data_IF_643718001615
#
_entry.id   IF_643718001615
#
_cell.length_a   1.000
_cell.length_b   1.000
_cell.length_c   1.000
_cell.angle_alpha   90.00
_cell.angle_beta   90.00
_cell.angle_gamma   90.00
#
_symmetry.space_group_name_H-M   'P 1'
#
loop_
_entity.id
_entity.type
_entity.pdbx_description
1 polymer ?
#
# COMPACT_ATOMS: atom_id res chain seq x y z
N UNK A 1 20.79 -4.31 -17.37
CA UNK A 1 21.82 -3.54 -16.76
C UNK A 1 20.22 -3.41 -15.36
N UNK A 2 19.40 -3.76 -15.50
CA UNK A 2 17.86 -3.52 -14.54
C UNK A 2 17.65 -4.49 -13.28
N UNK A 3 18.76 -5.11 -12.92
CA UNK A 3 18.11 -6.47 -11.86
C UNK A 3 17.79 -5.80 -10.30
N UNK A 4 18.58 -4.73 -10.31
CA UNK A 4 18.65 -4.03 -9.02
C UNK A 4 17.51 -3.40 -7.89
N UNK A 5 17.12 -2.51 -9.05
CA UNK A 5 16.25 -1.19 -8.93
C UNK A 5 14.50 -2.20 -8.91
N UNK A 6 14.69 -3.45 -9.81
CA UNK A 6 13.20 -3.47 -10.34
C UNK A 6 12.78 -4.46 -8.94
N UNK A 7 13.87 -5.41 -8.59
CA UNK A 7 13.81 -6.15 -7.56
C UNK A 7 13.15 -5.59 -5.74
N UNK A 8 14.02 -3.94 -5.94
CA UNK A 8 13.68 -3.28 -4.45
C UNK A 8 12.35 -2.68 -4.96
N UNK A 9 12.17 -2.24 -5.84
CA UNK A 9 10.44 -1.61 -6.34
C UNK A 9 9.47 -2.75 -5.86
N UNK A 10 9.93 -4.08 -6.66
CA UNK A 10 8.59 -5.49 -6.15
C UNK A 10 8.92 -5.34 -4.76
N UNK A 11 9.80 -5.23 -4.06
CA UNK A 11 9.94 -5.41 -2.53
C UNK A 11 9.34 -4.41 -2.29
N UNK A 12 8.65 -2.99 -2.19
CA UNK A 12 8.98 -2.06 -1.64
C UNK A 12 7.47 -2.04 -2.18
N UNK A 13 6.55 -2.33 -2.87
CA UNK A 13 5.45 -2.86 -2.98
C UNK A 13 4.68 -3.66 -2.53
N UNK A 14 5.09 -5.19 -1.80
CA UNK A 14 4.77 -6.00 -1.00
C UNK A 14 4.86 -5.79 0.43
N UNK A 15 5.51 -4.83 0.80
CA UNK A 15 5.84 -4.30 2.16
C UNK A 15 4.81 -3.37 1.87
N UNK A 16 4.21 -2.36 1.09
CA UNK A 16 3.32 -1.78 1.68
C UNK A 16 1.47 -2.14 1.34
N UNK A 17 1.59 -3.35 0.40
CA UNK A 17 0.43 -4.20 0.80
C UNK A 17 0.18 -4.98 1.76
N UNK A 18 1.28 -5.57 2.42
CA UNK A 18 1.38 -6.25 3.50
C UNK A 18 0.77 -5.47 4.95
N UNK A 19 1.31 -4.28 4.42
CA UNK A 19 1.07 -3.15 5.76
C UNK A 19 -0.41 -3.27 5.84
N UNK A 20 -0.59 -3.16 4.52
CA UNK A 20 -2.30 -2.51 4.31
C UNK A 20 -3.36 -3.79 4.70
N UNK A 21 -3.21 -4.62 4.21
CA UNK A 21 -3.87 -6.26 4.73
C UNK A 21 -3.67 -6.71 6.43
N UNK A 22 -2.54 -6.00 6.66
CA UNK A 22 -2.32 -6.32 8.34
C UNK A 22 -3.40 -5.42 9.39
N UNK A 23 -3.22 -4.38 8.79
CA UNK A 23 -4.86 -3.04 9.03
C UNK A 23 -6.02 -3.57 9.25
N UNK A 24 -6.39 -4.07 7.44
CA UNK A 24 -7.75 -4.54 7.20
C UNK A 24 -8.40 -5.70 8.07
N UNK A 25 -7.70 -6.94 7.98
CA UNK A 25 -8.19 -8.04 8.57
C UNK A 25 -6.94 -8.59 9.73
N UNK A 26 -5.76 -8.25 10.05
CA UNK A 26 -4.90 -8.95 10.84
C UNK A 26 -3.96 -10.18 10.05
N UNK A 27 -4.81 -10.19 8.41
CA UNK A 27 -4.18 -11.40 7.96
C UNK A 27 -2.56 -11.64 7.38
N UNK A 28 -1.72 -12.95 7.59
CA UNK A 28 -0.39 -12.90 6.68
C UNK A 28 -0.80 -13.50 5.39
N UNK A 29 -0.86 -12.97 4.55
CA UNK A 29 -0.42 -13.17 3.05
C UNK A 29 0.85 -13.85 2.75
N UNK A 30 0.56 -14.72 1.51
CA UNK A 30 1.45 -15.37 0.69
C UNK A 30 2.23 -14.53 -0.15
N UNK A 31 3.32 -14.44 -0.94
CA UNK A 31 4.41 -13.52 -1.74
C UNK A 31 3.25 -13.17 -3.22
N UNK A 32 2.98 -14.88 -3.87
CA UNK A 32 1.50 -14.62 -4.68
C UNK A 32 0.89 -13.80 -4.42
N UNK A 33 -0.07 -14.00 -3.19
CA UNK A 33 -1.06 -12.81 -3.29
C UNK A 33 -0.67 -11.05 -2.92
N UNK A 34 0.56 -11.03 -2.10
CA UNK A 34 1.12 -9.95 -2.12
C UNK A 34 1.29 -8.74 -3.27
N UNK A 35 1.86 -10.02 -4.38
CA UNK A 35 2.27 -9.33 -5.54
C UNK A 35 0.93 -9.09 -6.72
N UNK A 36 -0.40 -10.10 -6.24
CA UNK A 36 -1.09 -9.62 -7.00
C UNK A 36 -2.10 -8.80 -6.55
N UNK A 37 -2.17 -8.54 -5.50
CA UNK A 37 -2.82 -7.30 -4.97
C UNK A 37 -1.49 -5.92 -4.97
N UNK A 38 -0.82 -5.87 -5.50
CA UNK A 38 0.22 -5.27 -5.84
C UNK A 38 -0.25 -4.50 -6.88
N UNK A 39 -0.19 -5.48 -8.14
CA UNK A 39 -0.94 -4.85 -9.26
C UNK A 39 -2.71 -4.28 -9.10
N UNK A 40 -3.32 -3.98 -8.42
CA UNK A 40 -4.21 -3.21 -8.01
C UNK A 40 -3.82 -1.77 -7.70
N UNK A 41 -2.42 -1.42 -7.21
CA UNK A 41 -2.20 -0.19 -6.90
C UNK A 41 -1.04 0.15 -7.39
N UNK A 42 -0.80 -0.23 -8.23
CA UNK A 42 1.28 -0.02 -8.94
C UNK A 42 0.78 -0.05 -10.13
N UNK A 43 1.15 0.70 -10.56
CA UNK A 43 1.47 0.76 -12.51
C UNK A 43 2.35 -0.44 -12.65
N UNK A 44 2.00 -0.89 -14.06
CA UNK A 44 2.56 -1.88 -14.56
C UNK A 44 3.01 -1.95 -16.26
N UNK A 45 4.17 -2.06 -16.81
CA UNK A 45 4.14 -1.77 -18.18
C UNK A 45 3.27 -2.17 -18.95
N UNK A 46 3.12 -1.09 -19.87
CA UNK A 46 1.86 -1.62 -20.79
C UNK A 46 0.61 -1.19 -20.09
N UNK A 47 0.30 -0.27 -18.98
CA UNK A 47 -0.90 0.18 -18.20
C UNK A 47 -1.17 1.26 -19.31
N UNK A 48 -2.39 1.25 -19.73
CA UNK A 48 -2.76 2.48 -20.09
C UNK A 48 -2.79 3.90 -19.36
N UNK A 49 -3.12 5.65 -19.77
CA UNK A 49 -2.74 6.43 -18.72
C UNK A 49 -3.87 6.27 -17.39
N UNK A 50 -5.04 6.22 -18.32
CA UNK A 50 -6.18 6.27 -17.77
C UNK A 50 -6.21 4.83 -16.52
N UNK A 51 -5.91 3.63 -16.27
CA UNK A 51 -5.41 2.51 -15.58
C UNK A 51 -4.21 3.16 -14.65
N UNK A 52 -2.90 3.37 -15.31
CA UNK A 52 -2.49 4.17 -14.31
C UNK A 52 -2.73 5.28 -13.54
N UNK A 53 -3.62 6.48 -13.82
CA UNK A 53 -4.52 7.47 -12.80
C UNK A 53 -5.56 6.77 -12.02
N UNK A 54 -6.27 5.60 -12.03
CA UNK A 54 -6.94 4.65 -11.42
C UNK A 54 -6.65 3.91 -10.01
N UNK A 55 -5.50 3.81 -10.41
CA UNK A 55 -4.45 2.93 -9.91
C UNK A 55 -3.91 3.91 -8.43
N UNK A 56 -3.26 5.07 -9.00
CA UNK A 56 -2.78 6.30 -7.93
C UNK A 56 -4.08 6.52 -7.29
N UNK A 57 -5.17 6.87 -8.10
CA UNK A 57 -6.48 7.25 -6.98
C UNK A 57 -6.80 6.30 -6.11
N UNK A 58 -6.99 4.74 -6.25
CA UNK A 58 -7.20 3.60 -5.82
C UNK A 58 -6.33 3.32 -3.99
N UNK A 59 -4.49 4.07 -4.88
CA UNK A 59 -4.07 3.81 -3.63
C UNK A 59 -3.53 5.50 -2.93
N UNK A 60 -4.15 6.62 -3.29
CA UNK A 60 -4.46 7.36 -1.99
C UNK A 60 -5.47 7.37 -1.25
N UNK A 61 -6.37 6.45 -1.98
CA UNK A 61 -7.46 5.84 -0.65
C UNK A 61 -7.55 5.15 -0.15
N UNK A 62 -6.57 4.32 -0.41
CA UNK A 62 -6.16 3.18 0.59
C UNK A 62 -5.29 3.91 2.16
N UNK A 63 -4.07 4.36 1.17
CA UNK A 63 -3.17 5.49 2.10
C UNK A 63 -4.08 6.44 3.43
N UNK A 64 -5.27 7.03 2.91
CA UNK A 64 -6.25 7.58 3.59
C UNK A 64 -6.87 6.87 4.34
N UNK A 65 -7.18 5.72 4.71
CA UNK A 65 -7.81 4.69 4.94
C UNK A 65 -6.53 3.78 6.31
N UNK A 66 -5.45 3.54 5.59
CA UNK A 66 -4.25 3.49 6.23
C UNK A 66 -4.21 4.64 7.26
N UNK A 67 -4.37 5.84 7.55
CA UNK A 67 -3.92 6.88 8.31
C UNK A 67 -5.32 6.77 9.28
N UNK A 68 -6.42 6.79 8.52
CA UNK A 68 -7.63 7.23 9.31
C UNK A 68 -7.80 5.93 10.42
N UNK A 69 -7.57 4.39 10.19
CA UNK A 69 -6.98 3.26 10.55
C UNK A 69 -6.26 3.49 11.98
N UNK A 70 -5.01 4.38 11.81
CA UNK A 70 -3.60 4.45 12.67
C UNK A 70 -4.53 4.79 14.00
N UNK A 71 -5.54 5.38 13.89
CA UNK A 71 -6.14 5.81 15.46
C UNK A 71 -4.88 7.25 15.59
N UNK A 72 -5.45 7.83 17.22
CA UNK A 72 -4.51 8.86 17.49
C UNK A 72 -3.18 8.27 18.17
N UNK A 73 -2.60 7.65 17.11
CA UNK A 73 -1.11 6.94 17.66
C UNK A 73 0.15 7.86 17.43
N UNK A 74 -0.35 8.83 16.12
CA UNK A 74 0.61 9.39 15.72
C UNK A 74 1.27 10.34 16.73
N UNK A 75 1.95 10.14 17.23
CA UNK A 75 2.56 11.33 18.09
C UNK A 75 2.63 12.71 17.35
N UNK A 76 1.53 13.36 17.81
CA UNK A 76 1.24 15.02 17.81
C UNK A 76 -0.92 14.88 17.85
N UNK A 77 -1.59 13.99 18.68
CA UNK A 77 -2.59 14.51 19.11
C UNK A 77 -3.01 14.57 20.52
N UNK A 78 -3.15 16.56 21.06
CA UNK A 78 -2.94 15.97 22.15
C UNK A 78 -4.69 16.25 22.92
N UNK A 79 -4.38 15.37 23.92
CA UNK A 79 -6.07 15.55 25.36
C UNK A 79 -6.50 14.48 26.06
N UNK A 80 -5.55 14.74 27.20
CA UNK A 80 -6.40 14.38 28.83
C UNK A 80 -6.71 15.93 28.69
N UNK A 81 -7.57 15.61 29.91
CA UNK A 81 -8.08 15.24 31.29
C UNK A 81 -9.59 14.33 30.93
N UNK A 82 -9.67 13.34 32.22
CA UNK A 82 -10.61 13.04 32.62
C UNK A 82 -11.89 14.79 33.65
#
# INVERSE_FOLDING_TARGET
IFSGDEATVQQKQMDWVRAKLRYESGAVIGDDEARQEAATYFPRPGDRPERVKAKEESRKQAIEQMRLAAGRAAPGGVGAPV
#
